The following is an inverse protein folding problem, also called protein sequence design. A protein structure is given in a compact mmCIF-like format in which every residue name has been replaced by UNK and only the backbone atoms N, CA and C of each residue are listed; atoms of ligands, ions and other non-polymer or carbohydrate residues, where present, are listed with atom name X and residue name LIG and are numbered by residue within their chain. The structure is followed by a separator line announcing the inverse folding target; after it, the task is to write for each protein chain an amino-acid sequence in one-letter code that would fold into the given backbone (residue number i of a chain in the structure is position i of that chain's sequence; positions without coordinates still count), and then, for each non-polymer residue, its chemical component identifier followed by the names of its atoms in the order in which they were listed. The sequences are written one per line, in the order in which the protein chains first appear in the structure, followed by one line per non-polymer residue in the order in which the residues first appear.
data_IF_905717122221
#
_entry.id   IF_905717122221
#
_cell.length_a   1.000
_cell.length_b   1.000
_cell.length_c   1.000
_cell.angle_alpha   90.00
_cell.angle_beta   90.00
_cell.angle_gamma   90.00
#
_symmetry.space_group_name_H-M   'P 1'
#
loop_
_entity.id
_entity.type
_entity.pdbx_description
1 polymer ?
#
# COMPACT_ATOMS: atom_id res chain seq x y z
N UNK A 1 -19.08 -14.44 -7.12
CA UNK A 1 -19.40 -14.08 -5.94
C UNK A 1 -18.35 -13.42 -4.72
N UNK A 2 -18.75 -11.78 -4.92
CA UNK A 2 -17.28 -11.24 -3.82
C UNK A 2 -17.08 -11.64 -3.19
N UNK A 3 -16.12 -12.21 -2.43
CA UNK A 3 -16.03 -12.77 -1.23
C UNK A 3 -15.39 -11.89 -0.56
N UNK A 4 -16.01 -10.79 -0.02
CA UNK A 4 -15.50 -9.82 0.98
C UNK A 4 -15.50 -10.38 2.32
N UNK A 5 -13.98 -9.82 2.60
CA UNK A 5 -13.45 -10.60 4.25
C UNK A 5 -14.73 -10.00 5.05
N UNK A 6 -15.16 -11.10 5.85
CA UNK A 6 -16.05 -10.58 6.94
C UNK A 6 -14.95 -10.19 8.33
N UNK A 7 -15.19 -8.70 8.93
CA UNK A 7 -14.33 -8.50 9.85
C UNK A 7 -15.44 -8.29 10.85
N UNK A 8 -15.08 -8.97 12.58
CA UNK A 8 -15.83 -9.01 13.37
C UNK A 8 -15.00 -8.36 14.65
N UNK A 9 -16.06 -7.14 15.12
CA UNK A 9 -15.51 -7.09 16.79
C UNK A 9 -15.25 -7.70 17.53
N UNK A 10 -14.98 -7.37 18.74
CA UNK A 10 -14.86 -7.88 20.26
C UNK A 10 -15.76 -8.34 20.63
N UNK A 11 -16.88 -7.87 20.44
CA UNK A 11 -18.39 -8.60 20.98
C UNK A 11 -19.15 -9.94 19.38
N UNK A 12 -18.39 -9.89 18.70
CA UNK A 12 -18.88 -10.68 17.59
C UNK A 12 -19.53 -10.35 16.33
N UNK A 13 -19.99 -8.94 16.54
CA UNK A 13 -20.57 -8.12 15.33
C UNK A 13 -19.73 -7.99 14.30
N UNK A 14 -20.87 -8.72 13.14
CA UNK A 14 -19.92 -8.46 11.48
C UNK A 14 -19.80 -6.92 10.99
N UNK A 15 -18.98 -6.65 11.50
CA UNK A 15 -18.74 -5.34 11.26
C UNK A 15 -17.66 -4.73 9.68
N UNK A 16 -19.37 -4.48 8.32
CA UNK A 16 -18.54 -4.70 6.97
C UNK A 16 -17.50 -3.07 6.96
N UNK A 17 -16.35 -3.24 7.67
CA UNK A 17 -15.87 -1.37 7.08
C UNK A 17 -15.29 -1.50 5.94
N UNK A 18 -15.96 -0.86 5.05
CA UNK A 18 -15.90 -0.75 3.94
C UNK A 18 -15.25 1.07 3.73
N UNK A 19 -13.98 1.20 3.98
CA UNK A 19 -12.98 2.54 4.26
C UNK A 19 -13.87 3.43 2.98
N UNK A 20 -14.70 4.33 3.55
CA UNK A 20 -14.85 5.94 3.23
C UNK A 20 -13.30 6.25 2.02
N UNK A 21 -13.47 6.76 1.21
CA UNK A 21 -13.06 7.61 0.10
C UNK A 21 -12.08 8.31 1.02
N UNK A 22 -12.40 9.07 2.26
CA UNK A 22 -10.91 10.05 2.46
C UNK A 22 -10.68 8.65 3.42
N UNK A 23 -10.58 7.64 4.66
CA UNK A 23 -10.55 6.80 5.05
C UNK A 23 -9.70 6.12 4.33
N UNK A 24 -9.68 5.65 3.23
CA UNK A 24 -8.34 5.00 2.40
C UNK A 24 -7.38 6.34 2.09
N UNK A 25 -7.73 7.91 1.53
CA UNK A 25 -6.83 8.93 1.58
C UNK A 25 -6.16 8.65 2.49
N UNK A 26 -6.50 8.81 3.78
CA UNK A 26 -5.57 8.92 5.55
C UNK A 26 -4.88 7.56 5.56
N UNK A 27 -5.53 6.51 5.18
CA UNK A 27 -4.35 5.19 4.92
C UNK A 27 -3.42 5.34 4.14
N UNK A 28 -3.49 5.56 2.98
CA UNK A 28 -2.51 5.51 1.60
C UNK A 28 -1.66 6.79 1.75
N UNK A 29 -2.45 7.71 2.57
CA UNK A 29 -1.21 9.00 2.38
C UNK A 29 0.40 9.05 3.19
N UNK A 30 0.92 7.91 4.18
CA UNK A 30 1.70 7.90 4.48
C UNK A 30 2.61 6.65 3.69
N UNK A 31 1.65 6.04 3.20
CA UNK A 31 2.45 5.05 2.45
C UNK A 31 3.13 5.54 1.07
N UNK A 32 2.59 6.71 0.37
CA UNK A 32 3.15 7.35 -0.84
C UNK A 32 4.46 7.38 -0.91
N UNK A 33 4.90 8.42 0.50
CA UNK A 33 6.40 8.85 0.27
C UNK A 33 7.22 7.52 0.29
N UNK A 34 7.04 6.82 1.52
CA UNK A 34 7.90 5.59 1.58
C UNK A 34 7.78 4.87 0.32
N UNK A 35 6.83 4.60 -0.38
CA UNK A 35 6.56 3.78 -1.96
C UNK A 35 7.72 4.25 -3.05
N UNK A 36 7.14 6.32 -2.63
CA UNK A 36 8.38 6.66 -3.57
C UNK A 36 9.52 6.75 -3.97
N UNK A 37 10.10 6.98 -2.47
CA UNK A 37 11.40 6.86 -2.32
C UNK A 37 12.20 5.32 -2.38
N UNK A 38 11.49 4.18 -2.33
CA UNK A 38 12.01 2.98 -2.42
C UNK A 38 12.04 2.71 -4.12
N UNK A 39 10.90 3.17 -4.71
CA UNK A 39 11.03 2.94 -6.46
C UNK A 39 12.03 4.41 -6.29
N UNK A 40 12.18 4.93 -6.31
CA UNK A 40 13.87 5.56 -6.59
C UNK A 40 15.21 4.84 -6.27
N UNK A 41 15.34 4.58 -5.00
CA UNK A 41 16.36 3.96 -5.17
C UNK A 41 16.53 2.68 -5.99
N UNK A 42 15.28 1.78 -6.28
CA UNK A 42 15.14 0.91 -7.27
C UNK A 42 15.99 1.17 -8.42
N UNK A 43 15.32 2.21 -8.81
CA UNK A 43 15.74 2.91 -10.53
C UNK A 43 17.43 3.04 -10.10
N UNK A 44 17.64 3.74 -9.46
CA UNK A 44 19.19 4.73 -9.56
C UNK A 44 19.84 3.22 -9.13
N UNK A 45 19.62 2.02 -8.59
CA UNK A 45 20.61 0.83 -8.45
C UNK A 45 20.49 0.27 -9.81
N UNK A 46 19.23 0.38 -10.15
CA UNK A 46 19.18 -0.46 -11.53
C UNK A 46 20.58 0.31 -13.00
N UNK A 47 20.06 1.79 -12.30
CA UNK A 47 21.28 2.72 -13.11
C UNK A 47 22.41 2.37 -13.45
N UNK A 48 23.22 2.13 -12.08
CA UNK A 48 24.28 2.23 -11.86
C UNK A 48 24.44 1.03 -12.03
N UNK A 49 23.85 -0.36 -12.12
CA UNK A 49 24.40 -1.57 -12.83
C UNK A 49 24.35 -1.72 -14.24
N UNK A 50 23.59 -0.80 -14.86
CA UNK A 50 23.66 -0.61 -15.98
C UNK A 50 25.04 0.09 -16.90
N UNK A 51 25.26 0.88 -15.74
CA UNK A 51 26.91 1.70 -16.14
C UNK A 51 27.66 0.74 -16.09
N UNK A 52 27.97 -0.22 -14.90
CA UNK A 52 28.70 -0.96 -14.67
C UNK A 52 29.27 -2.20 -15.51
N UNK A 53 28.47 -2.40 -16.22
CA UNK A 53 28.42 -3.25 -17.22
C UNK A 53 28.14 -3.06 -18.18
N UNK A 54 28.07 -1.81 -18.35
CA UNK A 54 28.90 -1.07 -20.09
C UNK A 54 30.37 -0.87 -19.80
#
# INVERSE_FOLDING_TARGET
MSGGQIIRDEKGNVVKIVPTKEQWKKFLTPLIPAARELILQRKLEQRNKQNESK
#
